data_IF_274526950777
#
_entry.id   IF_274526950777
#
_cell.length_a   1.000
_cell.length_b   1.000
_cell.length_c   1.000
_cell.angle_alpha   90.00
_cell.angle_beta   90.00
_cell.angle_gamma   90.00
#
_symmetry.space_group_name_H-M   'P 1'
#
loop_
_entity.id
_entity.type
_entity.pdbx_description
1 polymer ?
#
# COMPACT_ATOMS: atom_id res chain seq x y z
N UNK A 1 -24.11 19.74 -11.37
CA UNK A 1 -22.72 18.90 -11.47
C UNK A 1 -22.02 19.51 -11.31
N UNK A 2 -21.09 19.38 -10.16
CA UNK A 2 -19.66 20.17 -9.83
C UNK A 2 -19.11 19.33 -11.23
N UNK A 3 -18.33 20.03 -11.49
CA UNK A 3 -16.84 19.48 -12.77
C UNK A 3 -15.92 20.48 -12.01
N UNK A 4 -15.38 20.07 -11.08
CA UNK A 4 -14.38 20.58 -9.94
C UNK A 4 -13.52 19.22 -10.55
N UNK A 5 -12.11 18.82 -10.78
CA UNK A 5 -11.20 17.78 -11.01
C UNK A 5 -10.59 17.79 -9.42
N UNK A 6 -10.69 16.23 -9.07
CA UNK A 6 -10.24 16.58 -7.24
C UNK A 6 -8.43 15.59 -7.85
N UNK A 7 -7.76 16.93 -7.03
CA UNK A 7 -6.37 17.02 -6.88
C UNK A 7 -5.70 17.28 -5.68
N UNK A 8 -4.30 16.86 -5.40
CA UNK A 8 -3.66 16.90 -4.27
C UNK A 8 -4.63 16.04 -3.07
N UNK A 9 -4.59 14.80 -3.27
CA UNK A 9 -5.48 14.05 -1.88
C UNK A 9 -4.16 13.63 -1.32
N UNK A 10 -4.67 13.54 0.34
CA UNK A 10 -3.52 13.38 1.31
C UNK A 10 -4.27 12.20 2.20
N UNK A 11 -3.03 11.71 2.87
CA UNK A 11 -3.32 10.43 4.10
C UNK A 11 -2.88 10.89 5.34
N UNK A 12 -4.31 11.39 6.15
CA UNK A 12 -3.97 12.13 7.56
C UNK A 12 -4.96 10.56 8.52
N UNK A 13 -4.19 10.92 9.34
CA UNK A 13 -4.22 9.80 11.02
C UNK A 13 -5.29 10.50 11.94
N UNK A 14 -6.69 10.39 12.00
CA UNK A 14 -7.11 11.07 13.25
C UNK A 14 -7.69 10.40 14.79
N UNK A 15 -7.10 10.64 15.69
CA UNK A 15 -7.32 10.50 16.96
C UNK A 15 -8.89 10.44 17.01
N UNK A 16 -9.14 9.31 17.85
CA UNK A 16 -10.58 9.69 18.10
C UNK A 16 -10.84 10.26 19.36
N UNK A 17 -11.43 11.24 19.32
CA UNK A 17 -12.64 12.37 20.68
C UNK A 17 -11.06 13.41 20.31
N UNK A 18 -10.55 13.97 19.08
CA UNK A 18 -10.18 14.90 18.51
C UNK A 18 -11.16 15.80 17.56
N UNK A 19 -10.82 17.04 17.24
CA UNK A 19 -11.56 17.79 16.19
C UNK A 19 -10.39 17.65 15.50
N UNK A 20 -10.81 17.36 13.60
CA UNK A 20 -10.57 17.08 12.76
C UNK A 20 -9.17 18.10 12.66
N UNK A 21 -9.50 19.26 12.52
CA UNK A 21 -8.36 20.28 12.74
C UNK A 21 -7.25 19.86 13.59
N UNK A 22 -6.62 18.71 14.10
CA UNK A 22 -5.45 18.08 14.66
C UNK A 22 -4.99 16.64 13.91
N UNK A 23 -5.87 16.65 12.82
CA UNK A 23 -5.46 15.41 12.24
C UNK A 23 -4.15 15.61 11.77
N UNK A 24 -3.50 14.25 11.84
CA UNK A 24 -1.98 14.34 11.35
C UNK A 24 -1.99 13.69 9.82
N UNK A 25 -1.09 14.57 9.25
CA UNK A 25 -0.89 14.16 7.92
C UNK A 25 0.42 13.02 7.64
N UNK A 26 0.06 12.26 7.49
CA UNK A 26 0.93 11.16 7.46
C UNK A 26 1.63 11.00 6.01
N UNK A 27 0.90 11.15 5.04
CA UNK A 27 1.69 11.42 3.50
C UNK A 27 0.76 12.13 2.56
N UNK A 28 2.02 12.75 1.49
CA UNK A 28 1.30 13.87 0.24
C UNK A 28 2.17 13.87 -0.46
N UNK A 29 2.00 13.79 -1.64
CA UNK A 29 2.51 13.85 -3.25
C UNK A 29 2.43 15.21 -3.89
N UNK A 30 3.09 16.12 -3.13
CA UNK A 30 2.92 17.64 -3.76
C UNK A 30 3.38 17.77 -5.34
N UNK A 31 4.51 17.12 -5.82
CA UNK A 31 5.08 16.44 -7.20
C UNK A 31 4.04 16.10 -8.02
N UNK A 32 2.99 15.01 -7.16
CA UNK A 32 2.35 14.30 -8.12
C UNK A 32 0.60 14.30 -7.90
N UNK A 33 -0.06 15.63 -8.66
CA UNK A 33 -1.23 15.78 -8.11
C UNK A 33 -2.63 15.25 -8.25
N UNK A 34 -1.97 13.38 -8.57
CA UNK A 34 -3.11 12.70 -9.58
C UNK A 34 -2.77 11.36 -8.73
N UNK A 35 -1.86 11.51 -7.25
CA UNK A 35 -1.83 10.45 -6.95
C UNK A 35 -2.98 10.08 -5.71
N UNK A 36 -3.28 9.31 -5.80
CA UNK A 36 -4.24 9.11 -4.35
C UNK A 36 -3.35 7.51 -3.75
N UNK A 37 -3.81 7.89 -2.39
CA UNK A 37 -2.81 6.81 -1.61
C UNK A 37 -4.24 6.24 -0.57
N UNK A 38 -4.26 5.05 -0.55
CA UNK A 38 -4.87 4.28 0.44
C UNK A 38 -4.51 3.54 1.35
N UNK A 39 -4.47 3.76 2.73
CA UNK A 39 -3.89 3.16 3.73
C UNK A 39 -4.45 1.93 4.02
N UNK A 40 -3.57 0.78 4.43
CA UNK A 40 -4.64 -0.53 5.18
C UNK A 40 -3.08 -0.63 6.24
N UNK A 41 -3.71 -1.14 7.59
CA UNK A 41 -3.15 -2.09 8.54
C UNK A 41 -2.71 -3.26 8.52
N UNK A 42 -1.80 -3.70 8.63
CA UNK A 42 -1.69 -5.51 8.46
C UNK A 42 -2.37 -6.44 9.89
N UNK A 43 -2.96 -7.36 9.38
CA UNK A 43 -3.98 -8.11 10.61
C UNK A 43 -2.73 -8.39 12.04
N UNK A 44 -1.66 -8.05 12.03
CA UNK A 44 -0.90 -8.34 13.20
C UNK A 44 -1.21 -6.43 13.69
N UNK A 45 -1.61 -5.82 13.46
CA UNK A 45 -1.38 -4.33 13.78
C UNK A 45 -0.09 -3.53 13.53
N UNK A 46 0.84 -4.20 13.21
CA UNK A 46 2.35 -3.57 12.89
C UNK A 46 3.22 -2.96 11.94
N UNK A 47 2.13 -3.09 10.94
CA UNK A 47 2.86 -2.43 9.87
C UNK A 47 1.37 -1.59 9.19
N UNK A 48 1.56 -0.52 8.47
CA UNK A 48 0.72 0.26 7.38
C UNK A 48 1.52 0.17 6.15
N UNK A 49 0.35 -0.35 5.26
CA UNK A 49 0.71 -0.50 3.91
C UNK A 49 0.17 0.54 3.21
N UNK A 50 0.96 1.27 2.28
CA UNK A 50 0.58 2.20 1.28
C UNK A 50 0.22 1.89 -0.21
N UNK A 51 -0.74 1.65 -0.45
CA UNK A 51 -1.23 1.37 -1.80
C UNK A 51 -1.24 3.22 -2.71
N UNK A 52 -0.30 3.20 -3.85
CA UNK A 52 -0.82 4.36 -4.59
C UNK A 52 -1.11 4.43 -5.51
N UNK A 53 -2.40 4.81 -6.39
CA UNK A 53 -2.94 4.74 -7.59
C UNK A 53 -2.85 6.24 -8.29
N UNK A 54 -2.59 6.18 -9.87
CA UNK A 54 -2.65 7.69 -10.52
C UNK A 54 -3.97 7.53 -11.25
N UNK A 55 -4.70 6.05 -11.14
CA UNK A 55 -5.59 6.70 -12.18
C UNK A 55 -6.55 5.24 -12.25
N UNK A 56 -7.15 4.52 -13.13
CA UNK A 56 -8.71 3.55 -12.69
C UNK A 56 -7.61 2.00 -13.11
N UNK A 57 -6.30 1.80 -13.71
CA UNK A 57 -5.92 0.73 -13.96
C UNK A 57 -5.36 0.18 -12.89
N UNK A 58 -5.26 -1.54 -13.19
CA UNK A 58 -5.18 -2.13 -11.91
C UNK A 58 -3.33 -2.32 -11.66
N UNK A 59 -2.97 -1.34 -11.53
CA UNK A 59 -1.21 -1.12 -10.92
C UNK A 59 -1.24 -0.07 -9.95
N UNK A 60 -0.47 -0.32 -8.86
CA UNK A 60 0.27 0.52 -7.79
C UNK A 60 1.32 0.85 -7.50
N UNK A 61 1.88 1.75 -6.77
CA UNK A 61 3.13 1.49 -5.76
C UNK A 61 2.44 0.74 -4.52
N UNK A 62 3.26 -0.03 -3.63
CA UNK A 62 3.53 -1.30 -2.47
C UNK A 62 4.31 0.13 -1.45
N UNK A 63 4.59 1.06 -0.84
CA UNK A 63 5.07 1.51 0.47
C UNK A 63 4.75 0.81 2.15
N UNK A 64 5.73 0.52 2.59
CA UNK A 64 5.12 0.17 3.98
C UNK A 64 5.89 1.16 5.21
N UNK A 65 4.51 0.96 5.95
CA UNK A 65 6.02 1.73 7.67
C UNK A 65 5.73 0.45 8.67
N UNK A 66 6.91 0.17 9.13
CA UNK A 66 6.82 -0.59 10.66
C UNK A 66 6.23 0.36 11.25
N UNK A 67 5.40 -0.20 11.81
CA UNK A 67 4.63 0.93 13.33
C UNK A 67 5.25 1.43 14.52
N UNK A 68 5.89 -0.06 14.90
CA UNK A 68 7.12 -0.52 15.97
C UNK A 68 8.34 0.68 15.57
N UNK A 69 8.76 1.11 14.33
CA UNK A 69 9.98 2.33 14.49
C UNK A 69 9.00 3.51 14.31
N UNK A 70 7.91 3.41 14.42
CA UNK A 70 7.19 5.12 15.29
C UNK A 70 7.14 5.20 16.83
N UNK A 71 7.92 4.75 18.00
CA UNK A 71 7.72 4.96 19.24
C UNK A 71 7.17 6.16 19.80
N UNK A 72 7.20 7.35 19.09
CA UNK A 72 6.42 8.14 19.91
C UNK A 72 4.52 8.24 19.17
N UNK A 73 4.34 7.27 18.49
CA UNK A 73 2.73 7.13 17.97
C UNK A 73 2.87 7.53 16.15
N UNK A 74 1.91 8.15 15.81
CA UNK A 74 1.53 8.93 14.56
C UNK A 74 1.74 10.23 14.63
N UNK A 75 2.92 11.08 14.33
CA UNK A 75 2.71 12.54 15.13
C UNK A 75 3.07 13.32 13.46
N UNK A 76 2.97 12.88 12.08
CA UNK A 76 3.92 13.49 11.03
C UNK A 76 3.33 12.19 10.08
N UNK A 77 4.41 13.09 9.05
CA UNK A 77 4.78 12.01 7.71
C UNK A 77 5.33 10.36 8.24
N UNK A 78 5.21 9.82 7.83
CA UNK A 78 5.61 8.35 8.59
C UNK A 78 6.87 8.09 7.48
N UNK A 79 7.60 7.56 7.60
CA UNK A 79 9.26 6.56 7.15
C UNK A 79 8.87 5.98 6.44
N UNK A 80 8.06 5.75 5.37
CA UNK A 80 7.37 4.89 4.29
C UNK A 80 9.14 4.75 3.16
N UNK A 81 9.08 3.09 4.11
CA UNK A 81 9.34 1.98 3.03
C UNK A 81 8.80 1.84 1.38
N UNK A 82 9.79 2.32 0.53
CA UNK A 82 9.04 2.29 -0.78
C UNK A 82 9.46 0.71 -1.57
N UNK A 83 8.74 -0.47 -1.43
CA UNK A 83 8.71 -1.62 -1.60
C UNK A 83 8.76 -2.09 -3.00
N UNK A 84 7.74 -0.77 -3.41
CA UNK A 84 7.53 -1.21 -4.77
C UNK A 84 7.44 0.29 -5.58
N UNK A 85 8.52 0.99 -6.04
CA UNK A 85 8.50 2.06 -6.86
C UNK A 85 8.10 2.54 -7.81
N UNK A 86 7.33 1.75 -8.15
CA UNK A 86 6.62 1.58 -9.93
C UNK A 86 5.27 1.72 -10.46
N UNK A 87 4.68 1.49 -11.64
CA UNK A 87 3.24 1.55 -11.65
C UNK A 87 3.42 0.30 -12.85
N UNK A 88 3.78 -1.13 -12.53
CA UNK A 88 4.17 -2.13 -13.29
C UNK A 88 2.68 -3.24 -13.40
N UNK A 89 2.41 -3.21 -11.64
CA UNK A 89 1.81 -4.10 -11.31
C UNK A 89 0.82 -3.66 -10.35
N UNK A 90 -0.44 -4.58 -10.02
CA UNK A 90 -1.16 -4.31 -8.93
C UNK A 90 -0.45 -5.62 -7.94
N UNK A 91 -0.91 -4.80 -6.47
CA UNK A 91 -0.11 -5.71 -5.33
C UNK A 91 -1.78 -5.53 -4.32
N UNK A 92 -2.31 -5.84 -4.04
CA UNK A 92 -3.70 -6.06 -3.06
C UNK A 92 -3.27 -6.89 -2.10
N UNK A 93 -3.23 -6.39 -0.69
CA UNK A 93 -3.04 -7.18 0.48
C UNK A 93 -3.96 -8.25 0.74
N UNK A 94 -3.60 -9.83 1.09
CA UNK A 94 -4.06 -10.60 1.68
C UNK A 94 -4.01 -10.42 3.44
N UNK A 95 -2.69 -10.80 3.61
CA UNK A 95 -2.58 -11.04 5.10
C UNK A 95 -1.20 -11.43 5.06
N UNK A 96 -0.49 -11.44 6.51
CA UNK A 96 0.89 -11.71 6.60
C UNK A 96 1.09 -12.60 8.42
N UNK A 97 1.84 -13.17 7.74
CA UNK A 97 2.54 -13.41 9.16
C UNK A 97 4.13 -13.27 9.30
N UNK A 98 3.84 -12.54 10.38
CA UNK A 98 5.33 -11.76 10.79
C UNK A 98 5.59 -10.68 9.76
N UNK A 99 7.08 -11.14 8.95
CA UNK A 99 7.43 -10.26 7.58
C UNK A 99 6.98 -11.01 6.37
N UNK A 100 6.31 -12.06 6.75
CA UNK A 100 6.30 -12.37 5.07
C UNK A 100 5.12 -11.99 4.94
N UNK A 101 4.84 -11.55 3.96
CA UNK A 101 3.45 -10.43 3.08
C UNK A 101 2.71 -11.67 2.40
N UNK A 102 1.17 -11.57 2.26
CA UNK A 102 0.70 -12.28 0.95
C UNK A 102 -0.23 -11.13 0.33
N UNK A 103 0.19 -11.63 -1.18
CA UNK A 103 -0.17 -10.09 -1.98
C UNK A 103 -0.97 -10.99 -3.37
N UNK A 104 -1.95 -10.46 -3.67
CA UNK A 104 -2.79 -11.05 -5.01
C UNK A 104 -2.19 -9.68 -6.17
N UNK A 105 -1.42 -10.22 -7.08
CA UNK A 105 -0.80 -9.56 -8.45
C UNK A 105 -1.11 -10.18 -9.82
N UNK A 106 -0.84 -8.98 -10.70
CA UNK A 106 -1.37 -9.47 -12.08
C UNK A 106 0.30 -8.85 -12.39
N UNK A 107 1.35 -9.11 -12.02
CA UNK A 107 3.14 -8.99 -12.08
C UNK A 107 2.96 -10.39 -12.79
N UNK A 108 3.58 -10.26 -14.24
CA UNK A 108 3.76 -11.28 -15.22
C UNK A 108 2.16 -12.84 -15.35
N UNK A 109 0.84 -12.22 -14.70
CA UNK A 109 -0.12 -12.88 -14.46
C UNK A 109 -1.53 -11.86 -14.39
N UNK A 110 -2.01 -12.34 -15.84
CA UNK A 110 -3.11 -11.69 -16.22
C UNK A 110 -4.17 -12.14 -15.41
N UNK A 111 -4.15 -13.22 -15.15
CA UNK A 111 -5.10 -13.61 -14.20
C UNK A 111 -5.26 -13.92 -12.86
N UNK A 112 -3.95 -12.87 -12.67
CA UNK A 112 -3.63 -12.57 -10.85
C UNK A 112 -3.22 -14.23 -10.17
N UNK A 113 -2.47 -13.60 -9.28
CA UNK A 113 -1.94 -14.97 -8.48
C UNK A 113 -1.47 -14.59 -7.55
N UNK A 114 -1.32 -15.16 -6.25
CA UNK A 114 -0.96 -15.34 -4.77
C UNK A 114 0.47 -15.19 -4.80
N UNK A 115 1.54 -14.01 -4.41
CA UNK A 115 2.40 -14.48 -4.08
C UNK A 115 3.04 -13.90 -2.83
N UNK A 116 4.13 -14.22 -2.30
CA UNK A 116 5.10 -13.89 -0.70
C UNK A 116 5.99 -13.35 -0.87
N UNK A 117 5.66 -11.95 -0.57
CA UNK A 117 7.24 -11.61 -0.01
C UNK A 117 7.56 -11.15 1.68
N UNK A 118 8.61 -11.49 1.91
CA UNK A 118 9.35 -10.99 2.82
C UNK A 118 10.07 -10.21 3.18
N UNK A 119 9.55 -9.08 4.06
CA UNK A 119 9.60 -7.90 3.76
C UNK A 119 11.50 -7.42 4.55
N UNK A 120 11.82 -8.52 5.39
CA UNK A 120 13.47 -9.06 5.89
C UNK A 120 13.87 -9.12 4.74
N UNK A 121 13.65 -9.71 3.28
CA UNK A 121 14.66 -9.91 2.22
C UNK A 121 13.61 -9.63 0.59
N UNK A 122 13.16 -8.27 0.53
CA UNK A 122 12.43 -7.92 -0.50
C UNK A 122 12.67 -7.78 -2.11
N UNK A 123 14.00 -8.52 -2.04
CA UNK A 123 14.26 -8.80 -3.31
C UNK A 123 13.45 -9.46 -3.82
N UNK A 124 12.80 -8.89 -6.10
CA UNK A 124 11.86 -9.52 -6.63
C UNK A 124 12.30 -11.33 -6.73
N UNK A 125 13.53 -10.94 -6.54
CA UNK A 125 14.44 -12.67 -6.87
C UNK A 125 13.94 -13.44 -5.35
N UNK A 126 13.54 -13.21 -4.52
CA UNK A 126 13.20 -13.71 -3.16
C UNK A 126 11.66 -13.99 -3.25
N UNK A 127 10.81 -13.18 -3.84
CA UNK A 127 9.19 -13.47 -3.63
C UNK A 127 9.24 -15.25 -4.15
N UNK A 128 7.63 -15.34 -3.41
CA UNK A 128 7.61 -17.27 -3.62
C UNK A 128 6.13 -16.86 -4.82
N UNK A 129 6.01 -17.63 -5.13
CA UNK A 129 4.42 -18.19 -5.76
C UNK A 129 3.75 -19.24 -4.96
N UNK A 130 2.51 -18.51 -4.56
CA UNK A 130 1.60 -19.44 -3.31
C UNK A 130 0.70 -19.97 -4.09
N UNK A 131 0.22 -19.50 -4.46
CA UNK A 131 -1.19 -19.66 -5.55
C UNK A 131 -0.65 -18.95 -7.32
N UNK A 132 -0.33 -20.09 -8.26
CA UNK A 132 -0.25 -19.50 -9.39
C UNK A 132 -1.41 -19.42 -10.47
N UNK A 133 -0.85 -18.49 -10.92
CA UNK A 133 -2.70 -17.91 -11.37
C UNK A 133 -3.28 -19.16 -12.52
N UNK A 134 -4.59 -19.80 -12.49
CA UNK A 134 -5.75 -20.17 -13.21
C UNK A 134 -5.44 -19.88 -14.93
N UNK A 135 -5.71 -21.10 -15.60
CA UNK A 135 -5.30 -20.80 -17.16
C UNK A 135 -6.55 -20.47 -17.37
N UNK A 136 -8.02 -20.02 -17.14
CA UNK A 136 -8.94 -19.20 -17.28
C UNK A 136 -9.81 -18.63 -16.24
N UNK A 137 -9.43 -18.96 -14.81
CA UNK A 137 -10.32 -18.25 -14.06
C UNK A 137 -8.97 -17.25 -13.63
N UNK A 138 -9.98 -15.83 -12.82
CA UNK A 138 -9.16 -15.04 -12.10
C UNK A 138 -9.20 -15.47 -10.51
N UNK A 139 -8.47 -15.20 -9.67
CA UNK A 139 -8.52 -15.47 -8.33
C UNK A 139 -8.69 -13.82 -8.03
#
# INVERSE_FOLDING_TARGET
TETSTNLHQKLYYHLLGTPQSQDVLCAEFPDEPKWMSGAEVSDDGRYVLLSIREGCDPVNRLWYCDLNDVPQGITGLLPWVKLIDNFDAEYEYVTNEETVFTFKTNLDAPQYRLINIDFAQPSISQWKELIPQHDKDVI
#
